data_IF_926455580009
#
_entry.id   IF_926455580009
#
_cell.length_a   1.000
_cell.length_b   1.000
_cell.length_c   1.000
_cell.angle_alpha   90.00
_cell.angle_beta   90.00
_cell.angle_gamma   90.00
#
_symmetry.space_group_name_H-M   'P 1'
#
loop_
_entity.id
_entity.type
_entity.pdbx_description
1 polymer ?
#
# COMPACT_ATOMS: atom_id res chain seq x y z
N UNK A 1 38.98 -36.41 -33.10
CA UNK A 1 38.10 -36.80 -31.70
C UNK A 1 36.97 -35.52 -31.47
N UNK A 2 35.69 -35.92 -31.76
CA UNK A 2 34.35 -34.99 -31.54
C UNK A 2 34.09 -34.90 -29.80
N UNK A 3 33.91 -33.53 -29.73
CA UNK A 3 33.91 -32.97 -28.58
C UNK A 3 32.40 -33.54 -28.39
N UNK A 4 32.11 -34.31 -27.54
CA UNK A 4 30.48 -34.86 -27.60
C UNK A 4 30.09 -33.80 -26.19
N UNK A 5 29.90 -32.21 -26.36
CA UNK A 5 28.59 -31.29 -25.37
C UNK A 5 27.60 -32.21 -24.45
N UNK A 6 27.86 -31.90 -23.25
CA UNK A 6 26.83 -33.05 -22.53
C UNK A 6 25.81 -31.79 -22.34
N UNK A 7 24.15 -32.50 -22.74
CA UNK A 7 23.10 -31.44 -23.05
C UNK A 7 23.25 -30.93 -21.32
N UNK A 8 23.64 -31.61 -20.43
CA UNK A 8 23.56 -30.46 -18.90
C UNK A 8 24.48 -29.68 -19.03
N UNK A 9 25.98 -29.72 -19.47
CA UNK A 9 26.54 -28.67 -19.43
C UNK A 9 26.16 -27.17 -20.30
N UNK A 10 26.09 -27.47 -21.40
CA UNK A 10 25.19 -26.96 -22.15
C UNK A 10 24.06 -25.90 -21.84
N UNK A 11 22.80 -26.68 -20.93
CA UNK A 11 22.32 -25.85 -20.13
C UNK A 11 22.48 -25.07 -18.98
N UNK A 12 23.24 -25.39 -18.37
CA UNK A 12 24.12 -24.71 -17.16
C UNK A 12 25.19 -23.21 -17.97
N UNK A 13 25.54 -23.51 -18.80
CA UNK A 13 26.41 -22.42 -20.10
C UNK A 13 24.88 -21.35 -20.28
N UNK A 14 23.63 -22.25 -20.96
CA UNK A 14 23.16 -21.05 -21.36
C UNK A 14 22.11 -20.65 -19.99
N UNK A 15 22.23 -21.00 -19.29
CA UNK A 15 21.32 -19.95 -18.26
C UNK A 15 22.31 -19.32 -17.36
N UNK A 16 23.94 -19.49 -17.33
CA UNK A 16 24.39 -18.29 -16.82
C UNK A 16 24.54 -17.15 -17.58
N UNK A 17 24.16 -16.97 -18.69
CA UNK A 17 24.21 -16.08 -19.41
C UNK A 17 22.98 -15.22 -19.37
N UNK A 18 21.75 -15.81 -18.90
CA UNK A 18 20.60 -15.36 -18.55
C UNK A 18 20.22 -14.61 -17.39
N UNK A 19 21.16 -14.96 -16.47
CA UNK A 19 20.97 -14.56 -15.26
C UNK A 19 21.34 -12.64 -15.54
N UNK A 20 20.55 -11.76 -15.16
CA UNK A 20 20.51 -10.57 -15.38
C UNK A 20 21.14 -9.97 -14.07
N UNK A 21 22.37 -9.59 -13.90
CA UNK A 21 23.10 -9.04 -12.53
C UNK A 21 22.94 -8.25 -11.76
N UNK A 22 23.32 -8.47 -10.61
CA UNK A 22 22.69 -7.07 -9.63
C UNK A 22 23.63 -5.89 -10.16
N UNK A 23 24.41 -5.53 -10.70
CA UNK A 23 25.15 -4.10 -11.22
C UNK A 23 24.30 -3.99 -12.17
N UNK A 24 23.73 -4.73 -12.95
CA UNK A 24 22.51 -4.28 -14.22
C UNK A 24 20.84 -3.89 -13.90
N UNK A 25 20.68 -4.46 -12.33
CA UNK A 25 19.21 -4.71 -11.65
C UNK A 25 20.00 -2.70 -11.20
N UNK A 26 20.94 -2.68 -10.95
CA UNK A 26 21.34 -0.99 -10.54
C UNK A 26 21.13 -0.13 -11.41
N UNK A 27 21.65 -0.61 -11.58
CA UNK A 27 22.01 0.78 -13.49
C UNK A 27 20.65 1.09 -14.25
N UNK A 28 20.08 -0.29 -14.54
CA UNK A 28 18.51 0.02 -14.84
C UNK A 28 17.49 0.80 -13.86
N UNK A 29 17.57 0.62 -12.69
CA UNK A 29 16.47 0.70 -11.50
C UNK A 29 17.19 2.17 -11.26
N UNK A 30 17.92 2.35 -11.11
CA UNK A 30 18.81 4.13 -11.61
C UNK A 30 18.46 5.24 -12.22
N UNK A 31 18.39 4.09 -13.60
CA UNK A 31 17.96 4.81 -14.87
C UNK A 31 16.08 5.31 -14.36
N UNK A 32 15.66 4.37 -14.30
CA UNK A 32 14.32 3.93 -14.27
C UNK A 32 13.22 5.04 -13.13
N UNK A 33 14.12 5.25 -12.27
CA UNK A 33 13.62 5.83 -11.15
C UNK A 33 14.47 7.17 -10.62
N UNK A 34 14.97 7.82 -11.80
CA UNK A 34 15.68 8.98 -11.80
C UNK A 34 16.48 9.00 -10.75
N UNK A 35 17.53 8.20 -9.91
CA UNK A 35 18.04 7.89 -9.03
C UNK A 35 17.82 8.33 -7.98
N UNK A 36 16.00 8.24 -7.55
CA UNK A 36 15.53 8.80 -6.36
C UNK A 36 15.87 7.75 -5.11
N UNK A 37 16.00 6.32 -5.21
CA UNK A 37 16.37 5.39 -4.44
C UNK A 37 17.47 4.95 -3.84
N UNK A 38 17.67 4.85 -3.14
CA UNK A 38 18.95 4.20 -2.22
C UNK A 38 18.90 2.40 -2.11
N UNK A 39 20.10 1.40 -2.62
CA UNK A 39 19.76 0.48 -2.49
C UNK A 39 21.37 -0.31 -1.39
N UNK A 40 20.64 -0.59 -0.12
CA UNK A 40 21.31 -1.73 0.78
C UNK A 40 22.48 -2.36 0.20
N UNK A 41 23.92 -2.46 0.73
CA UNK A 41 24.86 -2.96 0.29
C UNK A 41 24.80 -4.62 0.35
N UNK A 42 23.98 -4.91 1.55
CA UNK A 42 23.42 -6.84 1.43
C UNK A 42 22.59 -7.18 0.21
N UNK A 43 21.87 -6.20 -0.45
CA UNK A 43 21.12 -6.94 -1.81
C UNK A 43 22.15 -7.58 -2.30
N UNK A 44 23.51 -7.13 -2.83
CA UNK A 44 24.03 -8.05 -3.33
C UNK A 44 24.06 -9.79 -3.06
N UNK A 45 24.10 -9.91 -1.83
CA UNK A 45 24.49 -11.03 -1.38
C UNK A 45 22.83 -11.79 -1.55
N UNK A 46 22.01 -11.58 -1.64
CA UNK A 46 20.63 -12.17 -1.59
C UNK A 46 20.20 -12.64 -2.66
N UNK A 47 20.63 -11.16 -4.05
CA UNK A 47 19.99 -11.03 -5.81
C UNK A 47 20.64 -12.38 -6.25
N UNK A 48 19.50 -13.35 -6.46
CA UNK A 48 19.84 -13.99 -7.61
C UNK A 48 19.44 -13.98 -9.10
N UNK A 49 18.34 -13.41 -9.26
CA UNK A 49 17.49 -13.13 -10.38
C UNK A 49 16.14 -11.94 -10.21
N UNK A 50 15.52 -11.89 -11.72
CA UNK A 50 14.97 -10.89 -11.12
C UNK A 50 13.53 -11.13 -10.09
N UNK A 51 13.62 -11.86 -9.66
CA UNK A 51 12.70 -12.38 -8.42
C UNK A 51 12.89 -12.21 -7.29
N UNK A 52 14.04 -11.98 -7.13
CA UNK A 52 14.65 -11.59 -6.23
C UNK A 52 14.29 -10.57 -5.18
N UNK A 53 13.65 -10.15 -3.78
CA UNK A 53 13.39 -9.51 -3.40
C UNK A 53 14.67 -8.69 -2.24
N UNK A 54 14.30 -7.59 -2.98
CA UNK A 54 15.42 -6.30 -2.87
C UNK A 54 14.91 -5.14 -1.71
N UNK A 55 15.81 -4.79 -1.17
CA UNK A 55 15.61 -3.91 -0.11
C UNK A 55 15.96 -2.40 -0.66
N UNK A 56 15.23 -1.24 -0.49
CA UNK A 56 14.81 -0.19 -1.20
C UNK A 56 14.66 0.57 -0.15
N UNK A 57 15.80 1.43 -0.12
CA UNK A 57 15.27 3.16 0.53
C UNK A 57 14.95 3.90 -0.09
N UNK A 58 13.50 4.43 0.26
CA UNK A 58 13.07 5.89 -0.27
C UNK A 58 13.20 6.83 0.50
N UNK A 59 13.48 8.14 0.34
CA UNK A 59 14.31 9.64 0.98
C UNK A 59 13.14 9.57 1.95
N UNK A 60 12.19 9.61 0.94
CA UNK A 60 10.62 10.54 2.20
C UNK A 60 9.96 9.04 3.06
N UNK A 61 9.98 7.73 2.97
CA UNK A 61 9.25 6.96 4.01
C UNK A 61 9.96 5.67 4.05
N UNK A 62 11.43 5.75 3.78
CA UNK A 62 12.55 4.75 4.49
C UNK A 62 12.44 3.30 3.82
N UNK A 63 12.67 2.15 4.35
CA UNK A 63 12.94 1.22 3.82
C UNK A 63 11.58 0.55 3.67
N UNK A 64 11.87 -0.54 2.11
CA UNK A 64 10.75 -0.98 1.58
C UNK A 64 11.30 -2.28 1.17
N UNK A 65 10.67 -3.27 0.70
CA UNK A 65 10.80 -4.83 -0.13
C UNK A 65 10.25 -4.11 -1.17
N UNK A 66 10.84 -5.25 -2.23
CA UNK A 66 10.05 -5.25 -3.75
C UNK A 66 10.39 -6.34 -4.08
N UNK A 67 10.21 -7.03 -5.14
CA UNK A 67 10.27 -7.94 -6.18
C UNK A 67 11.60 -7.21 -7.34
N UNK A 68 12.37 -7.87 -7.68
CA UNK A 68 13.50 -6.51 -8.58
C UNK A 68 12.73 -6.70 -10.04
N UNK A 69 11.94 -7.23 -10.31
CA UNK A 69 11.21 -7.00 -11.64
C UNK A 69 10.09 -6.43 -11.46
N UNK A 70 9.32 -6.09 -10.54
CA UNK A 70 8.41 -5.12 -10.31
C UNK A 70 9.38 -3.64 -10.22
N UNK A 71 9.78 -3.50 -9.89
CA UNK A 71 11.07 -2.37 -9.08
C UNK A 71 11.17 -1.89 -11.29
N UNK A 72 11.89 -2.80 -11.60
CA UNK A 72 12.18 -2.79 -12.89
C UNK A 72 11.01 -2.20 -13.80
N UNK A 73 10.26 -2.80 -13.74
CA UNK A 73 9.07 -2.30 -14.35
C UNK A 73 8.14 -0.47 -13.91
N UNK A 74 9.39 -0.06 -12.97
CA UNK A 74 8.57 1.10 -12.45
C UNK A 74 7.98 1.61 -11.01
N UNK A 75 7.50 0.37 -10.62
CA UNK A 75 6.80 0.38 -9.23
C UNK A 75 7.92 0.78 -8.50
N UNK A 76 7.89 1.88 -7.88
CA UNK A 76 8.41 2.47 -6.87
C UNK A 76 8.02 1.99 -5.14
N UNK A 77 8.03 2.84 -4.27
CA UNK A 77 7.62 3.42 -2.95
C UNK A 77 6.17 3.49 -2.86
N UNK A 78 5.30 2.38 -2.65
CA UNK A 78 3.89 2.34 -2.37
C UNK A 78 3.11 3.69 -2.01
N UNK A 79 3.64 3.96 -0.20
CA UNK A 79 3.48 5.27 -0.06
C UNK A 79 3.55 6.89 -0.54
N UNK A 80 4.45 6.70 -1.67
CA UNK A 80 4.55 7.80 -2.28
C UNK A 80 3.62 7.64 -3.53
N UNK A 81 3.26 6.34 -4.29
CA UNK A 81 2.33 6.49 -5.26
C UNK A 81 0.98 6.67 -4.67
N UNK A 82 0.50 6.33 -3.36
CA UNK A 82 -1.38 6.67 -2.84
C UNK A 82 -1.22 8.10 -2.57
N UNK A 83 0.31 8.80 -2.01
CA UNK A 83 0.38 10.61 -1.47
C UNK A 83 -0.10 11.33 -3.08
N UNK A 84 0.34 10.34 -4.25
CA UNK A 84 0.41 11.36 -5.49
C UNK A 84 -0.87 11.24 -6.17
N UNK A 85 -1.43 9.87 -5.38
CA UNK A 85 -2.69 9.22 -6.57
C UNK A 85 -3.90 10.52 -5.66
N UNK A 86 -3.55 10.43 -4.16
CA UNK A 86 -4.44 11.43 -3.17
C UNK A 86 -4.21 12.87 -3.88
N UNK A 87 -3.70 13.66 -3.94
CA UNK A 87 -2.98 15.12 -4.62
C UNK A 87 -3.94 15.00 -5.35
N UNK A 88 -4.04 13.89 -6.65
CA UNK A 88 -4.61 14.32 -8.03
C UNK A 88 -6.16 13.82 -7.89
N UNK A 89 -6.43 13.50 -6.89
CA UNK A 89 -8.17 12.98 -6.75
C UNK A 89 -8.10 11.82 -7.27
N UNK A 90 -6.91 11.12 -7.52
CA UNK A 90 -7.62 9.63 -8.33
C UNK A 90 -7.32 8.35 -6.90
N UNK A 91 -7.77 8.52 -6.05
CA UNK A 91 -7.44 6.88 -5.11
C UNK A 91 -8.74 6.25 -5.81
N UNK A 92 -8.44 5.13 -6.42
CA UNK A 92 -9.40 4.23 -6.79
C UNK A 92 -10.52 3.53 -5.58
N UNK A 93 -11.53 3.60 -5.52
CA UNK A 93 -12.75 2.87 -5.00
C UNK A 93 -13.08 3.62 -3.71
N UNK A 94 -13.29 4.76 -3.80
CA UNK A 94 -13.86 5.73 -2.57
C UNK A 94 -14.68 6.89 -2.87
N UNK A 95 -15.32 6.89 -2.19
CA UNK A 95 -16.57 7.86 -1.87
C UNK A 95 -16.13 9.01 -2.57
N UNK A 96 -16.07 9.91 -3.23
CA UNK A 96 -15.79 11.60 -3.79
C UNK A 96 -17.13 12.33 -3.59
N UNK A 97 -16.64 13.89 -3.86
CA UNK A 97 -17.57 14.42 -3.90
C UNK A 97 -18.59 14.32 -5.15
N UNK A 98 -17.37 14.29 -5.90
CA UNK A 98 -18.01 14.29 -7.42
C UNK A 98 -18.99 12.67 -7.93
N UNK A 99 -18.99 11.64 -7.15
CA UNK A 99 -20.07 11.20 -7.01
C UNK A 99 -20.63 11.38 -6.52
N UNK A 100 -21.50 11.83 -5.34
CA UNK A 100 -22.65 12.26 -4.61
C UNK A 100 -22.53 13.37 -5.47
N UNK A 101 -22.35 14.52 -6.21
CA UNK A 101 -23.09 15.00 -7.56
C UNK A 101 -23.41 14.19 -8.80
N UNK A 102 -23.12 13.27 -9.15
CA UNK A 102 -23.31 12.44 -9.85
C UNK A 102 -24.28 11.60 -9.71
N UNK A 103 -24.36 11.05 -8.37
CA UNK A 103 -25.55 10.11 -7.80
C UNK A 103 -26.07 10.89 -6.68
N UNK A 104 -26.91 11.77 -6.17
CA UNK A 104 -27.57 12.33 -5.50
C UNK A 104 -28.43 11.61 -4.38
N UNK A 105 -28.97 10.25 -5.18
CA UNK A 105 -29.44 9.36 -4.19
C UNK A 105 -28.35 8.66 -2.84
N UNK A 106 -27.09 8.48 -3.79
CA UNK A 106 -26.08 7.65 -2.57
C UNK A 106 -26.30 8.75 -1.27
N UNK A 107 -26.72 9.80 -1.24
CA UNK A 107 -26.34 10.49 -0.10
C UNK A 107 -27.20 10.21 1.04
N UNK A 108 -28.15 9.54 1.00
CA UNK A 108 -29.39 9.47 1.74
C UNK A 108 -29.01 8.07 2.17
N UNK A 109 -28.43 7.33 1.36
CA UNK A 109 -27.84 6.00 1.86
C UNK A 109 -27.61 5.44 3.25
N UNK A 110 -27.55 4.51 4.23
CA UNK A 110 -27.37 4.27 5.38
C UNK A 110 -26.24 3.77 5.30
N UNK A 111 -25.07 4.12 5.62
CA UNK A 111 -23.56 3.68 6.01
C UNK A 111 -23.67 3.61 7.73
N UNK A 112 -22.42 3.17 8.03
CA UNK A 112 -21.25 3.17 9.03
C UNK A 112 -20.20 3.58 9.02
N UNK A 113 -19.59 4.85 9.63
CA UNK A 113 -18.42 4.71 9.95
C UNK A 113 -18.02 3.79 10.82
N UNK A 114 -16.96 3.71 10.93
CA UNK A 114 -16.49 2.48 11.92
C UNK A 114 -14.93 3.08 12.24
N UNK A 115 -14.60 3.15 13.32
CA UNK A 115 -13.13 3.21 14.27
C UNK A 115 -12.54 1.97 14.63
N UNK A 116 -10.98 0.98 14.23
CA UNK A 116 -11.17 0.25 14.83
C UNK A 116 -9.02 0.21 15.22
N UNK A 117 -8.83 -0.70 16.13
CA UNK A 117 -7.64 -0.90 16.71
C UNK A 117 -7.06 -1.83 15.42
N UNK A 118 -6.35 -1.97 14.84
CA UNK A 118 -5.63 -3.13 13.81
C UNK A 118 -4.22 -3.58 14.29
N UNK A 119 -3.89 -4.05 15.04
CA UNK A 119 -2.93 -4.22 16.21
C UNK A 119 -2.32 -3.19 16.40
N UNK A 120 -1.42 -2.90 16.09
CA UNK A 120 -0.40 -1.55 17.11
C UNK A 120 -1.07 0.18 15.75
N UNK A 121 -1.81 -0.42 14.81
CA UNK A 121 -2.67 0.92 14.38
C UNK A 121 -3.93 1.02 14.17
N UNK A 122 -4.27 2.12 13.67
CA UNK A 122 -5.52 2.25 14.31
C UNK A 122 -6.27 3.28 12.66
N UNK A 123 -7.83 2.72 12.21
CA UNK A 123 -8.27 2.53 11.22
C UNK A 123 -9.22 3.22 11.08
N UNK A 124 -9.85 3.97 10.76
CA UNK A 124 -11.44 4.74 9.63
C UNK A 124 -12.18 4.12 9.05
N UNK A 125 -12.93 4.38 8.35
CA UNK A 125 -13.83 4.06 7.42
C UNK A 125 -14.99 3.85 7.33
N UNK A 126 -15.45 4.06 6.43
CA UNK A 126 -16.77 4.23 5.74
C UNK A 126 -17.48 2.83 5.49
N UNK A 127 -18.95 2.23 5.20
CA UNK A 127 -19.00 1.10 4.43
C UNK A 127 -20.78 0.44 4.87
N UNK A 128 -21.48 0.65 3.68
CA UNK A 128 -22.58 0.08 3.77
C UNK A 128 -23.20 -1.20 4.03
N UNK A 129 -21.91 -1.89 4.62
CA UNK A 129 -22.17 -3.29 5.18
C UNK A 129 -20.73 -3.55 6.17
N UNK A 130 -21.26 -3.63 7.18
CA UNK A 130 -19.93 -3.21 8.20
C UNK A 130 -19.48 -4.65 9.21
N UNK A 131 -20.40 -6.40 8.64
CA UNK A 131 -19.75 -6.82 9.05
C UNK A 131 -18.82 -7.46 7.81
N UNK A 132 -19.13 -7.38 6.17
CA UNK A 132 -18.46 -7.59 5.55
C UNK A 132 -16.81 -7.26 5.84
N UNK A 133 -16.96 -5.79 5.44
CA UNK A 133 -15.97 -4.71 5.50
C UNK A 133 -14.93 -5.79 6.48
N UNK A 134 -15.49 -5.67 7.78
CA UNK A 134 -14.52 -6.33 9.58
C UNK A 134 -13.93 -7.55 8.92
N UNK A 135 -14.32 -8.36 8.03
CA UNK A 135 -14.04 -9.67 7.89
C UNK A 135 -13.00 -9.62 6.58
N UNK A 136 -12.88 -8.51 5.57
CA UNK A 136 -12.01 -8.57 4.98
C UNK A 136 -10.76 -7.77 5.17
N UNK A 137 -11.20 -7.06 6.21
CA UNK A 137 -10.20 -5.98 7.32
C UNK A 137 -9.00 -7.01 8.16
N UNK A 138 -9.80 -8.07 8.39
CA UNK A 138 -9.10 -9.08 9.22
C UNK A 138 -8.66 -9.94 8.51
N UNK A 139 -8.88 -10.42 7.54
CA UNK A 139 -8.55 -11.46 6.30
C UNK A 139 -6.56 -10.42 5.92
N UNK A 140 -7.22 -9.27 4.99
CA UNK A 140 -6.11 -8.47 4.73
C UNK A 140 -5.23 -8.07 5.49
N UNK A 141 -5.18 -7.55 6.47
CA UNK A 141 -4.23 -6.90 7.55
C UNK A 141 -3.61 -7.96 8.22
N UNK A 142 -3.89 -9.57 8.42
CA UNK A 142 -3.86 -10.54 9.34
C UNK A 142 -3.32 -9.81 10.62
N UNK A 143 -3.86 -9.17 11.02
CA UNK A 143 -3.99 -8.78 12.44
C UNK A 143 -4.85 -8.76 13.32
N UNK A 144 -4.63 -8.97 14.65
CA UNK A 144 -5.72 -8.86 15.68
C UNK A 144 -6.96 -7.35 15.23
N UNK A 145 -7.98 -7.32 15.36
CA UNK A 145 -8.66 -6.39 14.59
C UNK A 145 -9.78 -6.07 16.20
N UNK A 146 -9.58 -5.25 16.57
CA UNK A 146 -10.57 -4.64 17.79
C UNK A 146 -11.76 -3.57 17.10
N UNK A 147 -13.24 -3.75 17.34
CA UNK A 147 -13.67 -2.53 17.07
C UNK A 147 -13.80 -1.41 18.30
N UNK A 148 -13.48 -0.36 17.94
CA UNK A 148 -13.28 1.02 19.34
C UNK A 148 -14.58 1.62 18.82
N UNK A 149 -15.28 2.11 18.25
CA UNK A 149 -16.22 2.69 17.55
C UNK A 149 -17.38 3.20 16.92
N UNK A 150 -18.40 2.55 16.55
CA UNK A 150 -19.25 2.31 15.28
C UNK A 150 -20.50 3.87 14.80
N UNK A 151 -20.54 5.03 14.16
CA UNK A 151 -21.87 5.65 13.67
C UNK A 151 -21.98 5.64 12.85
N UNK A 152 -24.08 5.06 12.80
CA UNK A 152 -24.30 4.87 11.71
C UNK A 152 -25.47 6.06 11.41
N UNK A 153 -25.17 6.52 10.10
CA UNK A 153 -25.52 7.76 9.54
C UNK A 153 -25.61 7.40 8.11
N UNK A 154 -26.28 8.61 7.26
CA UNK A 154 -26.26 8.97 6.07
C UNK A 154 -24.49 8.50 5.42
N UNK A 155 -24.71 8.22 4.03
CA UNK A 155 -23.48 7.75 3.40
C UNK A 155 -22.42 9.13 3.10
N UNK A 156 -23.48 10.23 3.13
CA UNK A 156 -22.91 11.44 2.43
C UNK A 156 -22.32 12.21 4.32
N UNK A 157 -22.50 11.97 5.14
CA UNK A 157 -22.53 12.41 6.66
C UNK A 157 -20.98 11.82 6.65
N UNK A 158 -21.20 10.21 6.80
CA UNK A 158 -20.14 9.03 6.91
C UNK A 158 -18.70 9.88 6.04
N UNK A 159 -19.26 10.25 4.67
CA UNK A 159 -18.10 10.51 3.94
C UNK A 159 -17.37 11.99 4.51
N UNK A 160 -18.06 13.18 5.12
CA UNK A 160 -17.77 14.08 5.54
C UNK A 160 -17.06 13.63 6.89
N UNK A 161 -18.07 13.27 8.03
CA UNK A 161 -16.98 13.02 8.95
C UNK A 161 -15.41 11.85 9.02
N UNK A 162 -15.69 10.97 8.16
CA UNK A 162 -14.47 10.50 7.57
C UNK A 162 -12.70 11.16 6.99
N UNK A 163 -13.53 12.01 6.08
CA UNK A 163 -12.49 13.29 5.49
C UNK A 163 -12.33 14.28 6.65
N UNK A 164 -13.15 14.80 7.06
CA UNK A 164 -12.91 15.76 8.23
C UNK A 164 -11.54 14.79 9.34
N UNK A 165 -11.60 13.66 9.89
CA UNK A 165 -11.12 13.36 10.60
C UNK A 165 -9.39 12.78 9.92
N UNK A 166 -9.75 12.42 8.49
CA UNK A 166 -8.14 11.92 7.92
C UNK A 166 -7.30 13.65 7.71
N UNK A 167 -8.59 14.72 7.04
CA UNK A 167 -7.70 15.81 7.45
C UNK A 167 -7.09 16.35 8.62
N UNK A 168 -7.59 16.09 9.68
CA UNK A 168 -7.13 17.25 10.83
C UNK A 168 -6.15 16.20 11.73
N UNK A 169 -6.28 14.81 11.60
CA UNK A 169 -5.01 14.19 11.63
C UNK A 169 -3.85 13.92 10.69
N UNK A 170 -3.91 14.18 9.54
CA UNK A 170 -3.03 13.89 8.31
C UNK A 170 -1.51 13.52 8.96
N UNK A 171 -1.06 13.92 9.85
CA UNK A 171 0.62 14.29 10.36
C UNK A 171 0.69 12.51 10.92
N UNK A 172 -0.64 11.73 11.57
CA UNK A 172 -0.57 10.93 11.79
C UNK A 172 -0.39 9.52 11.00
N UNK A 173 -0.99 9.81 9.92
CA UNK A 173 -1.56 8.86 8.38
C UNK A 173 -0.31 8.02 8.14
N UNK A 174 -1.05 6.47 7.96
CA UNK A 174 -0.26 5.91 7.87
C UNK A 174 -0.69 4.63 6.88
N UNK A 175 0.35 4.46 5.64
CA UNK A 175 -0.06 3.77 4.21
C UNK A 175 0.25 2.22 4.21
N UNK A 176 -0.50 1.47 4.27
CA UNK A 176 -0.30 -0.14 3.95
C UNK A 176 -1.08 -0.48 2.62
N UNK A 177 -0.76 -1.38 2.31
CA UNK A 177 -0.56 -2.33 0.79
C UNK A 177 -2.50 -2.37 1.11
N UNK A 178 -3.28 -2.87 1.80
CA UNK A 178 -4.19 -3.17 2.43
C UNK A 178 -5.24 -2.07 2.78
N UNK A 179 -4.82 -0.80 2.97
CA UNK A 179 -5.44 0.52 3.36
C UNK A 179 -4.72 1.33 3.54
N UNK A 180 -4.90 2.88 3.28
CA UNK A 180 -4.72 4.19 3.41
C UNK A 180 -5.21 4.87 4.19
N UNK A 181 -6.26 4.53 5.15
CA UNK A 181 -6.96 5.29 6.16
C UNK A 181 -6.55 4.98 7.53
N UNK A 182 -5.49 4.60 7.65
CA UNK A 182 -4.74 4.25 8.76
C UNK A 182 -3.51 5.53 9.56
N UNK A 183 -3.63 5.05 10.84
CA UNK A 183 -3.29 6.18 12.15
C UNK A 183 -2.30 5.42 12.98
N UNK A 184 -1.13 6.03 13.01
CA UNK A 184 0.36 5.29 14.02
C UNK A 184 -0.18 5.45 15.35
N UNK A 185 -1.60 6.04 15.51
CA UNK A 185 -2.19 6.40 17.13
C UNK A 185 -3.25 6.24 17.52
N UNK A 186 -3.79 6.44 18.64
CA UNK A 186 -5.38 6.40 18.58
C UNK A 186 -5.56 8.62 18.38
N UNK A 187 -5.86 8.39 17.26
CA UNK A 187 -6.39 9.91 17.05
C UNK A 187 -7.87 10.72 17.48
N UNK A 188 -8.79 9.93 17.94
CA UNK A 188 -9.86 10.21 19.10
C UNK A 188 -9.70 9.94 20.14
N UNK A 189 -8.62 9.18 20.82
CA UNK A 189 -7.92 9.79 22.17
C UNK A 189 -9.12 9.85 23.08
N UNK A 190 -9.74 8.01 22.76
CA UNK A 190 -11.41 8.04 23.93
C UNK A 190 -12.62 8.74 23.52
N UNK A 191 -12.60 9.56 22.48
CA UNK A 191 -13.59 10.07 21.86
C UNK A 191 -14.32 9.58 21.17
N UNK A 192 -15.83 9.79 21.32
CA UNK A 192 -16.64 9.18 20.52
C UNK A 192 -16.63 9.65 19.35
N UNK A 193 -17.34 8.87 18.06
CA UNK A 193 -17.18 9.52 16.74
C UNK A 193 -18.12 10.30 16.46
N UNK A 194 -19.45 9.99 17.40
CA UNK A 194 -20.68 11.40 17.51
C UNK A 194 -19.91 12.93 18.06
N UNK A 195 -19.12 12.86 18.76
CA UNK A 195 -18.34 14.01 19.35
C UNK A 195 -17.50 14.84 18.09
N UNK A 196 -17.38 14.27 17.30
CA UNK A 196 -16.33 14.65 15.74
C UNK A 196 -16.76 15.07 15.12
#
# INVERSE_FOLDING_TARGET
ISACGCNKCGMEKKNRSKTFSYSNFLEKSNEIHSFRYSYPSNNADTYENRKSIIDIVCPEHGLFQKKAQNHLSGQGCFQCKVQQLVQEGKLPGGYTTQLFEEKPELKSKEATVYYLKVGNLYKIGITTNFDGRFRNIKSESKKEVEVIDTLKTSLFDAYQLEQSILGKYDDYRMYRRWSTELFSKDVLNGKSLKDC
#
